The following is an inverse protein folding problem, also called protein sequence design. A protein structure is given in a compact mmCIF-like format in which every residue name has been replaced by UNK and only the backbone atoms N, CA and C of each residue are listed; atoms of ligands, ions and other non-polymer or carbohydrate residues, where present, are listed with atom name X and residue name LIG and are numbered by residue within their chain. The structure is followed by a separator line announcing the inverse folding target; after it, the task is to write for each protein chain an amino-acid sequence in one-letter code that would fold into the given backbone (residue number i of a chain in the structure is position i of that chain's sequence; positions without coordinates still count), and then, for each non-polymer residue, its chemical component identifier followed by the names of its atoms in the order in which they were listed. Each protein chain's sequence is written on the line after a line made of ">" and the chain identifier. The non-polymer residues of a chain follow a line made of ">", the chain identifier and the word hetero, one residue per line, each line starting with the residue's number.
data_IF_301517157532
#
_entry.id   IF_301517157532
#
_cell.length_a   1.000
_cell.length_b   1.000
_cell.length_c   1.000
_cell.angle_alpha   90.00
_cell.angle_beta   90.00
_cell.angle_gamma   90.00
#
_symmetry.space_group_name_H-M   'P 1'
#
loop_
_entity.id
_entity.type
_entity.pdbx_description
1 polymer ?
#
# COMPACT_ATOMS: atom_id res chain seq x y z
N UNK A 1 8.44 -9.79 14.81
CA UNK A 1 7.27 -8.90 15.77
C UNK A 1 6.49 -9.70 15.34
N UNK A 2 5.41 -9.95 16.60
CA UNK A 2 3.88 -9.68 16.29
C UNK A 2 2.88 -8.69 16.16
N UNK A 3 2.16 -8.82 15.63
CA UNK A 3 0.84 -7.37 15.49
C UNK A 3 0.32 -6.99 16.65
N UNK A 4 0.59 -5.66 16.99
CA UNK A 4 0.28 -5.34 18.74
C UNK A 4 -1.30 -4.91 18.28
N UNK A 5 -2.15 -5.17 18.82
CA UNK A 5 -3.79 -5.03 18.52
C UNK A 5 -4.70 -3.77 19.33
N UNK A 6 -3.87 -3.22 19.94
CA UNK A 6 -3.82 -1.67 20.30
C UNK A 6 -3.25 -0.83 19.33
N UNK A 7 -2.77 -1.21 18.57
CA UNK A 7 -2.82 -0.14 17.53
C UNK A 7 -2.85 -0.34 16.04
N UNK A 8 -3.67 0.25 15.59
CA UNK A 8 -4.37 0.24 14.36
C UNK A 8 -3.54 -0.31 13.05
N UNK A 9 -3.52 -1.24 12.06
CA UNK A 9 -2.95 -1.59 10.80
C UNK A 9 -3.55 -0.68 9.99
N UNK A 10 -2.60 0.58 9.34
CA UNK A 10 -3.12 1.26 8.48
C UNK A 10 -2.48 0.33 6.95
N UNK A 11 -2.91 0.70 5.96
CA UNK A 11 -2.66 0.47 4.61
C UNK A 11 -1.92 1.39 3.54
N UNK A 12 -0.93 1.12 2.89
CA UNK A 12 -0.67 1.96 1.55
C UNK A 12 -0.19 1.50 0.14
N UNK A 13 -1.67 1.74 -0.83
CA UNK A 13 -2.09 1.43 -1.50
C UNK A 13 -1.16 2.09 -2.91
N UNK A 14 -0.37 0.97 -3.81
CA UNK A 14 0.43 1.23 -4.98
C UNK A 14 -0.32 1.10 -6.12
N UNK A 15 -1.52 2.15 -6.58
CA UNK A 15 -2.45 1.88 -7.49
C UNK A 15 -2.00 2.46 -8.94
N UNK A 16 -1.71 1.75 -9.82
CA UNK A 16 -0.69 2.15 -11.14
C UNK A 16 -1.30 0.92 -12.07
N UNK A 17 -0.26 1.00 -12.74
CA UNK A 17 0.15 0.37 -14.30
C UNK A 17 1.46 -0.86 -13.44
N UNK A 18 1.61 -0.90 -12.34
CA UNK A 18 2.14 -2.09 -11.54
C UNK A 18 1.16 -3.24 -11.87
N UNK A 19 1.94 -4.38 -11.85
CA UNK A 19 1.39 -5.85 -12.11
C UNK A 19 0.71 -6.07 -10.69
N UNK A 20 -0.19 -6.03 -10.48
CA UNK A 20 -1.47 -6.46 -9.60
C UNK A 20 -1.67 -5.22 -8.21
N UNK A 21 -1.29 -4.01 -8.38
CA UNK A 21 -1.50 -3.02 -7.70
C UNK A 21 -1.41 -3.84 -6.14
N UNK A 22 -0.44 -3.34 -5.51
CA UNK A 22 0.08 -4.22 -4.49
C UNK A 22 -0.75 -3.33 -2.93
N UNK A 23 -0.79 -3.63 -1.70
CA UNK A 23 -0.63 -3.38 -0.86
C UNK A 23 -0.31 -3.62 0.53
N UNK A 24 0.96 -2.43 1.04
CA UNK A 24 1.40 -2.68 2.55
C UNK A 24 0.78 -2.42 3.65
N UNK A 25 0.94 -3.28 4.33
CA UNK A 25 -0.16 -3.07 5.61
C UNK A 25 1.08 -2.81 6.63
N UNK A 26 0.75 -2.08 7.40
CA UNK A 26 1.69 -1.32 8.58
C UNK A 26 1.11 -0.72 10.04
N UNK A 27 1.97 -0.91 10.59
CA UNK A 27 1.51 -0.35 12.31
C UNK A 27 2.45 1.04 12.55
N UNK A 28 2.00 2.05 13.14
CA UNK A 28 2.95 3.05 13.64
C UNK A 28 3.27 2.89 15.34
N UNK A 29 3.97 2.67 15.75
CA UNK A 29 4.22 2.26 16.55
C UNK A 29 5.58 3.43 17.39
N UNK A 30 5.31 4.12 18.09
CA UNK A 30 6.87 5.51 18.41
C UNK A 30 7.35 6.05 17.36
N UNK A 31 6.77 6.19 16.56
CA UNK A 31 7.24 6.44 15.13
C UNK A 31 7.69 6.27 14.04
N UNK A 32 7.69 4.68 14.51
CA UNK A 32 8.51 3.90 13.84
C UNK A 32 7.58 2.66 13.18
N UNK A 33 7.13 2.75 11.67
CA UNK A 33 6.72 1.52 10.43
C UNK A 33 7.00 0.81 10.96
N UNK A 34 6.03 -0.05 11.05
CA UNK A 34 6.50 -1.76 11.43
C UNK A 34 5.51 -2.00 10.30
N UNK A 35 6.47 -2.46 9.54
CA UNK A 35 5.54 -3.80 8.09
C UNK A 35 4.41 -4.68 8.65
N UNK A 36 3.89 -5.48 8.48
CA UNK A 36 3.15 -6.44 9.18
C UNK A 36 2.90 -7.51 8.33
N UNK A 37 2.25 -6.73 7.24
CA UNK A 37 1.69 -8.00 6.12
C UNK A 37 2.12 -7.06 4.62
N UNK A 38 1.77 -7.88 3.68
CA UNK A 38 1.85 -7.41 2.30
C UNK A 38 0.98 -8.21 1.62
N UNK A 39 0.08 -7.33 0.58
CA UNK A 39 -0.88 -8.17 0.13
C UNK A 39 -0.42 -7.51 -1.55
N UNK A 40 -0.86 -8.62 -2.16
CA UNK A 40 -0.79 -8.64 -3.81
C UNK A 40 -2.26 -9.16 -4.33
N UNK A 41 -3.21 -8.25 -4.74
CA UNK A 41 -4.43 -8.80 -5.74
C UNK A 41 -4.10 -9.52 -6.67
N UNK A 42 -5.20 -10.65 -6.55
CA UNK A 42 -5.47 -12.12 -7.76
C UNK A 42 -6.09 -11.48 -8.57
N UNK A 43 -7.33 -10.88 -8.63
CA UNK A 43 -8.43 -10.20 -9.01
C UNK A 43 -7.91 -8.18 -9.27
N UNK A 44 -8.99 -7.64 -10.46
CA UNK A 44 -9.33 -6.53 -10.38
C UNK A 44 -10.50 -6.05 -9.43
N UNK A 45 -10.54 -7.49 -8.89
CA UNK A 45 -12.55 -6.67 -8.02
C UNK A 45 -11.92 -6.09 -6.60
N UNK A 46 -12.06 -5.07 -6.74
CA UNK A 46 -11.51 -3.94 -5.12
C UNK A 46 -12.79 -4.48 -4.14
N UNK A 47 -13.71 -4.79 -4.13
CA UNK A 47 -14.35 -5.74 -3.25
C UNK A 47 -13.98 -6.92 -2.49
N UNK A 48 -12.78 -7.96 -3.01
CA UNK A 48 -12.22 -8.83 -2.54
C UNK A 48 -11.21 -8.37 -1.76
N UNK A 49 -10.63 -7.20 -2.26
CA UNK A 49 -9.42 -6.82 -1.54
C UNK A 49 -9.68 -6.03 -0.36
N UNK A 50 -11.09 -5.37 0.46
CA UNK A 50 -11.39 -4.90 1.12
C UNK A 50 -12.14 -6.23 1.85
N UNK A 51 -12.58 -7.62 1.29
CA UNK A 51 -12.86 -8.54 1.96
C UNK A 51 -11.69 -8.63 3.09
N UNK A 52 -10.66 -8.92 1.95
CA UNK A 52 -9.03 -9.78 2.54
C UNK A 52 -8.37 -9.03 4.07
N UNK A 53 -8.89 -7.56 3.25
CA UNK A 53 -7.89 -6.93 4.92
C UNK A 53 -9.01 -7.11 5.90
N UNK A 54 -10.18 -6.74 5.74
CA UNK A 54 -10.65 -6.96 6.92
C UNK A 54 -11.13 -8.51 7.74
N UNK A 55 -10.65 -9.42 6.74
CA UNK A 55 -10.48 -10.97 7.11
C UNK A 55 -9.13 -11.11 8.33
N UNK A 56 -8.28 -9.96 8.00
CA UNK A 56 -7.02 -9.73 8.44
C UNK A 56 -7.31 -8.71 9.82
N UNK A 57 -8.30 -8.33 10.23
CA UNK A 57 -8.82 -7.11 11.23
C UNK A 57 -7.85 -5.84 10.78
N UNK A 58 -7.43 -5.57 9.20
CA UNK A 58 -6.88 -4.61 9.28
C UNK A 58 -7.63 -3.18 9.29
N UNK A 59 -8.33 -2.49 9.82
CA UNK A 59 -9.20 -1.16 9.73
C UNK A 59 -8.76 0.06 10.12
N UNK A 60 -7.56 0.15 9.66
CA UNK A 60 -6.70 1.24 10.29
C UNK A 60 -7.19 2.68 8.63
N UNK A 61 -6.05 3.57 9.08
CA UNK A 61 -6.21 4.59 7.51
C UNK A 61 -6.06 3.37 6.35
N UNK A 62 -6.32 3.75 5.23
CA UNK A 62 -5.91 4.06 3.69
C UNK A 62 -4.93 4.80 2.70
N UNK A 63 -3.73 4.93 2.78
CA UNK A 63 -3.40 5.83 2.26
C UNK A 63 -3.23 5.49 0.76
N UNK A 64 -3.96 6.37 0.03
CA UNK A 64 -4.19 5.85 -1.44
C UNK A 64 -3.56 7.35 -2.13
N UNK A 65 -3.29 7.23 -3.52
CA UNK A 65 -2.67 7.78 -4.61
C UNK A 65 -3.83 8.36 -5.01
N UNK A 66 -3.34 9.48 -5.73
CA UNK A 66 -4.74 10.45 -6.64
C UNK A 66 -5.30 9.51 -7.80
N UNK A 67 -4.62 8.00 -8.29
CA UNK A 67 -5.30 7.46 -9.12
C UNK A 67 -6.70 6.62 -8.74
N UNK A 68 -6.70 7.06 -7.32
CA UNK A 68 -8.21 6.06 -6.73
C UNK A 68 -9.56 6.63 -7.23
N UNK A 69 -9.00 8.30 -7.74
CA UNK A 69 -10.30 9.00 -8.30
C UNK A 69 -10.72 8.15 -9.58
N UNK A 70 -9.81 7.34 -10.29
CA UNK A 70 -10.52 7.00 -11.50
C UNK A 70 -12.16 6.12 -11.31
N UNK A 71 -12.67 6.23 -12.36
CA UNK A 71 -13.82 5.71 -12.32
C UNK A 71 -13.91 3.89 -12.66
N UNK A 72 -14.49 3.35 -12.18
CA UNK A 72 -14.21 2.22 -12.95
C UNK A 72 -14.72 1.40 -13.76
N UNK A 73 -14.43 0.65 -14.61
CA UNK A 73 -14.95 0.60 -15.95
C UNK A 73 -16.34 0.20 -16.23
N UNK A 74 -17.01 0.93 -17.04
CA UNK A 74 -18.59 0.66 -16.58
C UNK A 74 -19.39 1.18 -15.69
N UNK A 75 -18.80 2.05 -15.00
CA UNK A 75 -19.44 2.65 -13.78
C UNK A 75 -19.19 4.41 -13.63
N UNK A 76 -19.98 4.70 -12.95
CA UNK A 76 -19.58 6.74 -12.54
C UNK A 76 -18.73 6.33 -10.78
N UNK A 77 -18.99 5.77 -10.59
CA UNK A 77 -19.00 4.96 -9.00
C UNK A 77 -17.02 4.95 -9.26
N UNK A 78 -16.18 6.03 -8.56
CA UNK A 78 -14.73 5.71 -8.53
C UNK A 78 -14.22 4.82 -7.51
N UNK A 79 -12.91 4.28 -7.37
CA UNK A 79 -12.24 3.60 -6.29
C UNK A 79 -12.74 3.66 -5.25
N UNK A 80 -12.16 4.87 -4.96
CA UNK A 80 -12.88 5.83 -3.71
C UNK A 80 -14.16 5.79 -2.67
N UNK A 81 -15.31 5.58 -4.19
CA UNK A 81 -16.81 5.58 -3.65
C UNK A 81 -16.49 4.11 -3.23
N UNK A 82 -15.89 2.89 -3.63
CA UNK A 82 -16.23 2.00 -3.47
C UNK A 82 -15.37 1.40 -1.81
N UNK A 83 -14.38 1.83 -1.69
CA UNK A 83 -13.84 1.92 -0.26
C UNK A 83 -14.04 2.31 0.74
N UNK A 84 -15.00 4.12 0.18
CA UNK A 84 -15.96 4.44 1.42
C UNK A 84 -17.47 3.10 1.56
N UNK A 85 -17.95 2.52 0.58
CA UNK A 85 -19.01 1.85 0.51
C UNK A 85 -18.93 0.52 1.61
N UNK A 86 -17.19 0.27 1.56
CA UNK A 86 -17.09 -1.26 2.29
C UNK A 86 -16.36 -0.53 3.78
N UNK A 87 -16.44 0.88 4.17
CA UNK A 87 -16.45 0.99 5.35
C UNK A 87 -14.96 1.62 5.89
N UNK A 88 -14.20 1.37 4.52
CA UNK A 88 -12.95 1.39 4.50
C UNK A 88 -12.54 3.09 5.06
N UNK A 89 -11.52 3.48 5.25
CA UNK A 89 -10.87 4.78 5.49
C UNK A 89 -9.78 5.59 4.62
N UNK A 90 -9.79 6.01 3.71
CA UNK A 90 -9.40 6.11 2.47
C UNK A 90 -8.39 7.43 3.07
N UNK A 91 -7.14 7.94 2.95
CA UNK A 91 -6.62 8.99 2.94
C UNK A 91 -5.89 9.55 1.99
N UNK A 92 -5.86 10.16 0.91
CA UNK A 92 -5.20 10.40 -0.22
C UNK A 92 -3.93 11.09 0.15
N UNK A 93 -3.02 10.67 -0.28
CA UNK A 93 -1.85 11.23 -0.20
C UNK A 93 -1.63 12.11 -1.40
N UNK A 94 -1.07 13.46 -0.80
CA UNK A 94 -0.87 14.38 -1.65
C UNK A 94 0.22 14.09 -2.57
N UNK A 95 0.05 14.55 -3.83
CA UNK A 95 1.49 14.45 -5.15
C UNK A 95 3.10 15.51 -4.66
N UNK A 96 2.98 15.10 -3.43
CA UNK A 96 4.49 15.87 -3.07
C UNK A 96 5.59 15.49 -4.51
N UNK A 97 6.40 16.68 -5.15
CA UNK A 97 6.56 16.42 -6.13
C UNK A 97 7.82 14.91 -6.24
N UNK A 98 7.91 14.62 -7.25
CA UNK A 98 8.68 13.05 -7.56
C UNK A 98 10.06 13.03 -6.65
N UNK A 99 10.17 14.48 -6.73
CA UNK A 99 11.78 14.88 -5.88
C UNK A 99 11.50 14.78 -4.37
N UNK A 100 10.51 15.57 -3.51
CA UNK A 100 10.37 15.60 -2.47
C UNK A 100 9.89 14.55 -1.44
N UNK A 101 9.04 13.71 -1.88
CA UNK A 101 8.09 12.91 -2.01
C UNK A 101 9.12 11.21 -1.71
N UNK A 102 9.59 11.05 -2.76
CA UNK A 102 10.97 10.56 -2.69
C UNK A 102 11.66 10.24 -1.42
N UNK A 103 12.50 11.30 -0.90
CA UNK A 103 12.96 11.71 0.01
C UNK A 103 12.63 11.26 1.70
N UNK A 104 11.24 11.88 1.50
CA UNK A 104 10.53 11.63 2.95
C UNK A 104 10.20 10.46 3.01
N UNK A 105 9.51 9.78 2.04
CA UNK A 105 9.01 8.51 2.08
C UNK A 105 10.21 7.47 2.02
N UNK A 106 11.81 7.33 0.92
CA UNK A 106 13.35 7.30 2.01
C UNK A 106 13.52 6.69 2.77
N UNK A 107 13.02 7.93 4.02
CA UNK A 107 13.44 8.06 5.14
C UNK A 107 12.83 7.27 6.03
N UNK A 108 11.41 7.28 5.73
CA UNK A 108 10.04 6.66 6.39
C UNK A 108 10.17 4.72 5.97
N UNK A 109 11.08 4.73 4.96
CA UNK A 109 11.30 3.27 4.71
C UNK A 109 12.29 2.56 5.29
N UNK A 110 13.55 3.50 5.48
CA UNK A 110 14.86 3.47 6.28
C UNK A 110 14.73 2.71 7.43
N UNK A 111 13.96 3.66 8.21
CA UNK A 111 13.38 3.19 9.61
C UNK A 111 12.12 2.19 9.65
N UNK A 112 11.59 1.36 8.53
CA UNK A 112 10.52 0.67 8.83
C UNK A 112 11.54 -0.17 9.42
N UNK A 113 10.34 -1.09 10.45
CA UNK A 113 11.19 -2.49 10.78
C UNK A 113 10.57 -3.78 9.68
N UNK A 114 10.40 -4.41 8.81
CA UNK A 114 9.71 -5.57 8.34
C UNK A 114 9.45 -7.19 9.01
N UNK A 115 8.47 -7.39 9.26
CA UNK A 115 7.99 -8.74 9.75
C UNK A 115 8.63 -9.95 9.03
N UNK A 116 8.69 -10.61 9.45
CA UNK A 116 9.49 -11.92 9.08
C UNK A 116 8.38 -13.03 8.51
N UNK A 117 7.85 -13.08 7.73
CA UNK A 117 6.51 -13.66 6.94
C UNK A 117 7.26 -13.80 5.36
N UNK A 118 6.22 -14.84 5.02
CA UNK A 118 6.51 -15.13 3.13
C UNK A 118 6.07 -13.87 2.67
N UNK A 119 4.39 -13.26 2.48
CA UNK A 119 4.12 -12.17 2.06
C UNK A 119 5.25 -11.04 2.24
N UNK A 120 5.34 -10.38 3.16
CA UNK A 120 6.24 -9.05 3.33
C UNK A 120 8.06 -9.81 2.87
N UNK A 121 8.38 -11.02 2.68
CA UNK A 121 9.52 -10.99 2.01
C UNK A 121 9.38 -11.04 0.54
N UNK A 122 8.43 -11.43 -0.15
CA UNK A 122 7.56 -11.42 -1.33
C UNK A 122 7.97 -9.72 -1.87
N UNK A 123 7.13 -9.18 -0.96
CA UNK A 123 6.97 -7.78 -1.40
C UNK A 123 8.53 -6.88 -1.12
N UNK A 124 9.28 -7.28 -0.62
CA UNK A 124 10.76 -7.08 0.00
C UNK A 124 11.42 -7.27 -0.98
N UNK A 125 11.29 -8.68 -1.78
CA UNK A 125 12.00 -8.74 -3.28
C UNK A 125 11.35 -8.43 -4.42
N UNK A 126 10.43 -8.16 -4.46
CA UNK A 126 9.41 -7.20 -5.42
C UNK A 126 9.91 -5.68 -5.53
N UNK A 127 10.35 -4.64 -4.31
CA UNK A 127 11.14 -3.79 -4.20
C UNK A 127 12.52 -3.37 -4.94
N UNK A 128 13.50 -4.97 -4.48
CA UNK A 128 14.50 -4.80 -4.88
C UNK A 128 14.50 -4.83 -6.79
N UNK A 129 13.86 -5.81 -6.92
CA UNK A 129 13.34 -5.81 -8.64
C UNK A 129 13.58 -4.77 -9.34
N UNK A 130 12.32 -3.90 -8.69
CA UNK A 130 11.94 -2.54 -9.40
C UNK A 130 12.86 -1.72 -9.27
N UNK A 131 13.49 -1.55 -8.26
CA UNK A 131 14.68 -1.19 -8.17
C UNK A 131 15.79 -1.00 -9.05
N UNK A 132 16.14 -2.29 -9.66
CA UNK A 132 17.13 -2.80 -10.28
C UNK A 132 16.76 -2.31 -12.15
N UNK A 133 15.72 -2.26 -12.07
CA UNK A 133 14.76 -1.97 -13.48
C UNK A 133 15.33 -0.51 -13.73
N UNK A 134 15.05 0.27 -12.90
CA UNK A 134 15.01 1.63 -12.19
C UNK A 134 16.02 2.40 -12.81
N UNK A 135 17.11 1.79 -12.45
CA UNK A 135 18.07 1.65 -11.92
C UNK A 135 18.79 1.60 -13.15
N UNK A 136 18.94 0.54 -14.34
CA UNK A 136 19.38 0.18 -15.63
C UNK A 136 18.11 1.04 -17.16
N UNK A 137 17.15 1.02 -16.81
CA UNK A 137 16.58 1.90 -17.07
C UNK A 137 17.05 3.62 -17.33
N UNK A 138 17.45 4.03 -16.46
CA UNK A 138 18.41 5.52 -16.18
C UNK A 138 19.67 5.58 -17.01
N UNK A 139 20.73 4.03 -17.58
CA UNK A 139 21.57 3.86 -17.66
C UNK A 139 21.44 4.16 -19.23
N UNK A 140 20.54 4.44 -19.89
CA UNK A 140 20.51 4.15 -21.36
C UNK A 140 19.73 5.52 -21.52
#
# INVERSE_FOLDING_TARGET
>A
FDIDPRYPVHTAWDLGKAVNNPIWCFQVIDGVPLIVDFYVPDSEDLEDWCKWLDEQGYHGDDFVPHDILHPQWGTKRTRLDTLRAHGRKPKMVGMVSLAEGNNAGLQTIKLARFRNTGSVNDGVEGLKAYRREYDDEKKT
#
